data_IF_454608180950
#
_entry.id   IF_454608180950
#
_cell.length_a   1.000
_cell.length_b   1.000
_cell.length_c   1.000
_cell.angle_alpha   90.00
_cell.angle_beta   90.00
_cell.angle_gamma   90.00
#
_symmetry.space_group_name_H-M   'P 1'
#
loop_
_entity.id
_entity.type
_entity.pdbx_description
1 polymer ?
#
# COMPACT_ATOMS: atom_id res chain seq x y z
N UNK A 1 96.87 -16.24 -4.66
CA UNK A 1 96.85 -16.99 -3.67
C UNK A 1 96.57 -16.51 -2.20
N UNK A 2 95.57 -16.31 -1.41
CA UNK A 2 95.21 -15.58 0.11
C UNK A 2 94.44 -16.44 0.64
N UNK A 3 93.83 -17.53 1.21
CA UNK A 3 92.68 -18.19 1.52
C UNK A 3 92.72 -18.03 3.19
N UNK A 4 91.99 -17.70 3.76
CA UNK A 4 91.51 -16.83 4.96
C UNK A 4 89.67 -17.69 4.81
N UNK A 5 89.80 -19.07 5.62
CA UNK A 5 88.62 -18.96 6.50
C UNK A 5 89.06 -19.46 8.48
N UNK A 6 88.49 -19.37 9.15
CA UNK A 6 87.21 -19.55 9.36
C UNK A 6 86.68 -18.83 10.31
N UNK A 7 85.63 -19.00 10.69
CA UNK A 7 84.70 -18.61 11.79
C UNK A 7 82.97 -19.68 11.79
N UNK A 8 83.01 -21.02 12.07
CA UNK A 8 81.83 -21.33 12.62
C UNK A 8 81.30 -21.19 14.13
N UNK A 9 80.36 -20.28 14.19
CA UNK A 9 79.90 -20.51 14.92
C UNK A 9 78.17 -21.15 14.71
N UNK A 10 78.30 -22.90 15.92
CA UNK A 10 76.94 -23.32 16.53
C UNK A 10 75.80 -22.20 17.11
N UNK A 11 74.64 -22.24 15.77
CA UNK A 11 73.44 -21.83 16.74
C UNK A 11 72.65 -22.49 17.38
N UNK A 12 72.76 -22.37 18.78
CA UNK A 12 71.61 -23.00 19.24
C UNK A 12 70.00 -23.04 18.71
N UNK A 13 69.27 -24.33 18.56
CA UNK A 13 68.04 -23.79 18.62
C UNK A 13 66.76 -23.62 19.64
N UNK A 14 66.60 -22.43 18.91
CA UNK A 14 65.09 -21.91 19.82
C UNK A 14 64.30 -22.43 19.27
N UNK A 15 63.62 -23.46 19.14
CA UNK A 15 62.32 -24.36 18.81
C UNK A 15 61.30 -24.51 20.24
N UNK A 16 61.00 -22.99 20.80
CA UNK A 16 60.15 -22.81 21.83
C UNK A 16 59.00 -21.64 21.83
N UNK A 17 59.04 -20.93 21.14
CA UNK A 17 58.32 -20.03 21.00
C UNK A 17 57.17 -19.87 19.43
N UNK A 18 58.01 -20.28 18.57
CA UNK A 18 56.39 -20.41 17.03
C UNK A 18 55.46 -20.96 17.30
N UNK A 19 55.38 -22.21 18.17
CA UNK A 19 54.10 -23.14 18.53
C UNK A 19 52.94 -21.68 19.12
N UNK A 20 53.03 -21.23 20.23
CA UNK A 20 52.69 -20.25 20.92
C UNK A 20 52.04 -19.44 20.15
N UNK A 21 53.32 -18.71 19.32
CA UNK A 21 52.84 -17.58 18.33
C UNK A 21 52.11 -17.81 17.52
N UNK A 22 52.40 -19.23 16.34
CA UNK A 22 50.85 -19.71 15.30
C UNK A 22 49.47 -19.83 15.65
N UNK A 23 49.03 -20.19 17.51
CA UNK A 23 48.21 -20.26 18.11
C UNK A 23 47.56 -18.75 18.06
N UNK A 24 48.41 -18.24 18.68
CA UNK A 24 47.83 -16.77 18.91
C UNK A 24 47.53 -16.00 17.49
N UNK A 25 48.19 -16.08 16.46
CA UNK A 25 47.86 -15.76 14.87
C UNK A 25 46.64 -16.52 14.26
N UNK A 26 46.40 -17.69 14.94
CA UNK A 26 45.81 -18.80 14.14
C UNK A 26 44.87 -17.93 14.87
N UNK A 27 43.89 -17.58 16.30
CA UNK A 27 43.17 -17.27 16.99
C UNK A 27 42.69 -15.65 16.25
N UNK A 28 43.62 -15.33 16.50
CA UNK A 28 43.59 -13.61 15.43
C UNK A 28 42.73 -13.91 14.27
N UNK A 29 43.22 -14.39 13.52
CA UNK A 29 42.69 -14.50 12.18
C UNK A 29 41.22 -15.19 12.38
N UNK A 30 40.75 -16.09 13.23
CA UNK A 30 39.49 -16.89 13.41
C UNK A 30 38.31 -15.64 14.13
N UNK A 31 38.81 -15.22 14.90
CA UNK A 31 38.47 -13.85 15.61
C UNK A 31 37.91 -12.89 14.46
N UNK A 32 39.39 -12.52 13.16
CA UNK A 32 38.82 -11.30 12.63
C UNK A 32 37.71 -11.90 11.59
N UNK A 33 37.99 -13.25 11.10
CA UNK A 33 36.72 -13.49 10.17
C UNK A 33 35.45 -14.01 10.32
N UNK A 34 35.06 -14.27 11.79
CA UNK A 34 34.25 -14.36 12.82
C UNK A 34 33.55 -13.37 12.57
N UNK A 35 34.12 -12.07 13.21
CA UNK A 35 33.35 -10.48 12.87
C UNK A 35 33.64 -10.29 11.54
N UNK A 36 34.09 -10.40 10.80
CA UNK A 36 33.99 -10.11 9.11
C UNK A 36 32.68 -10.72 8.81
N UNK A 37 32.29 -12.27 9.17
CA UNK A 37 31.21 -12.43 8.68
C UNK A 37 29.94 -12.56 9.46
N UNK A 38 30.34 -12.57 10.72
CA UNK A 38 29.09 -11.36 11.72
C UNK A 38 29.09 -9.96 11.30
N UNK A 39 29.78 -9.25 10.75
CA UNK A 39 29.32 -7.90 10.44
C UNK A 39 28.76 -8.04 8.67
N UNK A 40 29.59 -9.17 7.69
CA UNK A 40 28.44 -9.19 6.78
C UNK A 40 27.36 -9.93 6.55
N UNK A 41 27.02 -10.66 7.32
CA UNK A 41 25.58 -11.54 7.54
C UNK A 41 24.40 -10.67 8.54
N UNK A 42 25.21 -9.22 9.06
CA UNK A 42 24.16 -8.69 9.74
C UNK A 42 24.42 -7.16 9.57
N UNK A 43 24.94 -7.10 8.45
CA UNK A 43 25.03 -5.45 8.07
C UNK A 43 24.91 -5.88 6.01
N UNK A 44 23.53 -5.38 6.20
CA UNK A 44 23.38 -4.73 4.74
C UNK A 44 24.06 -3.51 4.78
N UNK A 45 25.34 -3.49 4.03
CA UNK A 45 26.09 -2.27 4.53
C UNK A 45 25.43 -1.46 3.18
N UNK A 46 24.17 -0.82 3.19
CA UNK A 46 23.79 0.56 2.43
C UNK A 46 24.71 1.56 2.77
N UNK A 47 25.24 1.77 2.09
CA UNK A 47 26.13 3.18 1.67
C UNK A 47 25.05 4.35 2.29
N UNK A 48 25.96 5.00 2.83
CA UNK A 48 24.88 6.64 3.54
C UNK A 48 25.37 7.66 2.34
N UNK A 49 24.88 6.63 1.35
CA UNK A 49 24.86 7.64 -0.13
C UNK A 49 23.68 8.43 0.02
N UNK A 50 23.17 9.43 0.62
CA UNK A 50 21.76 9.92 1.11
C UNK A 50 20.62 9.39 0.48
N UNK A 51 19.83 8.50 1.09
CA UNK A 51 18.63 7.65 0.95
C UNK A 51 18.09 8.88 1.64
N UNK A 52 17.17 9.71 0.60
CA UNK A 52 15.89 10.07 0.45
C UNK A 52 14.99 9.10 1.31
N UNK A 53 14.75 10.19 2.66
CA UNK A 53 13.89 9.79 3.39
C UNK A 53 12.44 9.32 2.32
N UNK A 54 12.27 8.09 2.61
CA UNK A 54 10.88 7.72 1.70
C UNK A 54 9.46 8.68 2.80
N UNK A 55 9.00 9.50 1.41
CA UNK A 55 7.52 10.25 2.07
C UNK A 55 7.05 9.39 2.63
N UNK A 56 6.60 9.64 3.77
CA UNK A 56 5.66 8.59 4.60
C UNK A 56 3.86 8.79 4.51
N UNK A 57 3.12 8.21 4.14
CA UNK A 57 1.92 8.10 2.84
C UNK A 57 1.08 9.21 3.93
N UNK A 58 0.31 10.10 3.22
CA UNK A 58 -0.48 10.86 4.22
C UNK A 58 -1.66 10.34 3.29
N UNK A 59 -3.44 10.13 4.02
CA UNK A 59 -4.28 9.89 3.69
C UNK A 59 -5.24 10.53 3.87
N UNK A 60 -6.46 10.43 3.62
CA UNK A 60 -7.62 10.99 4.00
C UNK A 60 -8.79 10.10 3.51
N UNK A 61 -9.84 9.88 4.13
CA UNK A 61 -11.24 9.20 4.12
C UNK A 61 -12.30 10.04 4.36
N UNK A 62 -12.85 10.08 3.46
CA UNK A 62 -14.69 11.22 3.56
C UNK A 62 -15.35 10.17 3.04
N UNK A 63 -16.28 9.89 4.40
CA UNK A 63 -17.39 9.20 4.14
C UNK A 63 -18.24 9.75 3.62
N UNK A 64 -19.25 9.30 3.10
CA UNK A 64 -20.55 10.33 1.93
C UNK A 64 -22.07 9.66 2.73
N UNK A 65 -22.36 10.86 3.17
CA UNK A 65 -23.94 10.61 3.78
C UNK A 65 -24.91 10.67 2.66
N UNK A 66 -25.85 9.33 2.62
CA UNK A 66 -27.02 9.62 1.71
C UNK A 66 -28.03 10.37 2.81
N UNK A 67 -28.25 11.32 1.71
CA UNK A 67 -30.04 12.26 2.28
C UNK A 67 -30.62 11.61 2.57
N UNK A 68 -31.57 10.44 2.17
CA UNK A 68 -32.67 9.55 2.36
C UNK A 68 -31.90 8.22 2.60
N UNK A 69 -33.26 7.21 2.35
CA UNK A 69 -33.27 5.84 2.45
C UNK A 69 -32.16 5.24 1.46
N UNK A 70 -31.47 4.36 1.23
CA UNK A 70 -30.17 3.60 0.80
C UNK A 70 -31.10 3.28 -0.56
N UNK A 71 -31.39 3.22 -1.72
CA UNK A 71 -31.69 2.45 -2.75
C UNK A 71 -31.37 0.95 -2.56
N UNK A 72 -32.02 0.48 -3.15
CA UNK A 72 -31.30 -1.57 -3.77
C UNK A 72 -32.89 -2.11 -3.95
N UNK A 73 -32.36 -2.81 -4.75
CA UNK A 73 -33.07 -4.05 -5.16
C UNK A 73 -32.38 -5.54 -5.39
N UNK A 74 -33.04 -6.41 -5.34
CA UNK A 74 -32.81 -7.99 -5.48
C UNK A 74 -31.62 -8.17 -6.72
N UNK A 75 -31.69 -7.77 -7.60
CA UNK A 75 -30.56 -8.00 -8.47
C UNK A 75 -29.43 -6.83 -8.57
N UNK A 76 -28.36 -6.89 -8.35
CA UNK A 76 -27.68 -6.31 -8.58
C UNK A 76 -27.19 -5.76 -10.24
N UNK A 77 -27.08 -6.14 -11.08
CA UNK A 77 -26.98 -5.48 -12.39
C UNK A 77 -28.73 -4.99 -12.77
N UNK A 78 -29.76 -4.70 -12.27
CA UNK A 78 -30.89 -3.80 -12.41
C UNK A 78 -29.96 -2.86 -11.59
N UNK A 79 -29.23 -2.59 -10.30
CA UNK A 79 -28.82 -1.99 -9.07
C UNK A 79 -27.82 -0.59 -10.61
N UNK A 80 -26.88 -1.67 -11.29
CA UNK A 80 -25.98 -1.13 -12.27
C UNK A 80 -26.04 -0.49 -13.31
N UNK A 81 -27.25 -1.04 -14.15
CA UNK A 81 -27.69 -0.20 -15.39
C UNK A 81 -28.74 1.13 -14.70
N UNK A 82 -29.27 1.28 -13.74
CA UNK A 82 -29.97 2.13 -13.13
C UNK A 82 -28.91 2.94 -12.26
N UNK A 83 -27.61 3.24 -12.54
CA UNK A 83 -26.90 4.25 -11.64
C UNK A 83 -25.88 4.77 -12.86
N UNK A 84 -24.62 5.79 -12.49
CA UNK A 84 -23.85 6.78 -12.85
C UNK A 84 -23.20 5.41 -13.32
N UNK A 85 -23.10 4.44 -12.65
CA UNK A 85 -21.89 3.29 -12.93
C UNK A 85 -22.29 2.46 -14.27
N UNK A 86 -23.52 2.73 -14.81
CA UNK A 86 -24.01 2.21 -15.82
C UNK A 86 -22.59 1.97 -17.14
N UNK A 87 -22.01 2.90 -17.16
CA UNK A 87 -21.55 2.71 -18.20
C UNK A 87 -19.83 2.30 -18.14
N UNK A 88 -19.69 2.16 -16.97
CA UNK A 88 -18.67 0.79 -16.20
C UNK A 88 -17.92 -0.33 -16.14
N UNK A 89 -17.12 -0.18 -16.71
CA UNK A 89 -16.20 -1.83 -17.56
C UNK A 89 -16.09 -2.57 -16.22
N UNK A 90 -16.07 -3.88 -16.24
CA UNK A 90 -15.47 -4.74 -14.99
C UNK A 90 -14.57 -5.01 -14.82
N UNK A 91 -14.12 -4.62 -13.37
CA UNK A 91 -13.42 -5.40 -12.54
C UNK A 91 -11.69 -4.32 -13.27
N UNK A 92 -10.28 -5.48 -13.38
CA UNK A 92 -9.49 -4.71 -14.11
C UNK A 92 -9.60 -4.11 -15.47
N UNK A 93 -10.39 -4.28 -16.00
CA UNK A 93 -11.05 -3.62 -17.52
C UNK A 93 -10.91 -1.87 -17.17
N UNK A 94 -11.64 -2.07 -15.92
CA UNK A 94 -11.98 -0.51 -16.25
C UNK A 94 -10.82 0.52 -15.33
N UNK A 95 -9.67 0.05 -15.70
CA UNK A 95 -8.27 0.67 -15.29
C UNK A 95 -7.63 0.23 -16.70
N UNK A 96 -7.65 0.91 -17.91
CA UNK A 96 -6.48 0.82 -18.83
C UNK A 96 -4.97 1.66 -18.68
N UNK A 97 -4.44 1.21 -19.06
CA UNK A 97 -2.62 1.31 -19.44
C UNK A 97 -3.19 2.63 -20.48
N UNK A 98 -2.34 3.82 -20.17
CA UNK A 98 -2.18 4.78 -21.11
C UNK A 98 -1.17 4.79 -21.78
N UNK A 99 -1.70 5.15 -23.31
CA UNK A 99 -0.36 4.94 -24.31
C UNK A 99 0.99 5.69 -23.38
N UNK A 100 1.97 5.12 -23.56
CA UNK A 100 3.61 5.44 -23.10
C UNK A 100 4.43 6.09 -24.06
N UNK A 101 5.45 6.72 -23.94
CA UNK A 101 6.46 7.19 -24.15
C UNK A 101 7.47 7.10 -23.11
N UNK A 102 8.88 7.67 -23.53
CA UNK A 102 10.26 7.66 -22.92
C UNK A 102 10.00 9.59 -22.30
N UNK A 103 10.18 9.49 -21.19
CA UNK A 103 10.67 10.65 -20.81
C UNK A 103 12.24 11.10 -20.77
N UNK A 104 12.59 12.19 -20.09
CA UNK A 104 14.27 12.51 -20.31
C UNK A 104 14.87 11.58 -19.39
N UNK A 105 14.39 10.92 -18.44
CA UNK A 105 15.66 10.06 -17.64
C UNK A 105 14.90 8.72 -17.57
N UNK A 106 13.70 8.27 -18.58
CA UNK A 106 13.16 7.02 -17.94
C UNK A 106 12.68 6.01 -19.38
N UNK A 107 12.98 5.27 -19.69
CA UNK A 107 12.64 4.28 -21.61
C UNK A 107 11.49 4.52 -20.89
N UNK A 108 10.53 4.18 -22.33
CA UNK A 108 9.09 3.66 -21.89
C UNK A 108 9.17 2.52 -21.09
N UNK A 109 10.19 1.53 -21.43
CA UNK A 109 9.68 0.30 -20.43
C UNK A 109 9.61 0.51 -19.24
N UNK A 110 10.35 1.56 -18.71
CA UNK A 110 10.10 1.90 -17.25
C UNK A 110 9.29 2.51 -16.95
N UNK A 111 8.76 3.56 -18.01
CA UNK A 111 7.24 4.27 -17.86
C UNK A 111 6.01 3.07 -17.88
N UNK A 112 6.22 2.36 -18.77
CA UNK A 112 4.84 0.49 -18.62
C UNK A 112 5.20 0.13 -17.35
N UNK A 113 6.45 -0.05 -16.92
CA UNK A 113 6.42 -1.03 -15.64
C UNK A 113 6.17 -0.07 -14.49
N UNK A 114 6.32 1.06 -14.63
CA UNK A 114 5.78 2.18 -13.04
C UNK A 114 4.27 1.90 -13.21
N UNK A 115 3.26 2.39 -14.80
CA UNK A 115 1.81 2.39 -14.31
C UNK A 115 1.41 0.88 -14.16
N UNK A 116 2.04 -0.37 -15.21
CA UNK A 116 1.67 -1.69 -14.45
C UNK A 116 1.77 -2.06 -13.11
N UNK A 117 2.73 -1.75 -12.25
CA UNK A 117 3.19 -1.85 -10.96
C UNK A 117 1.74 -1.40 -9.88
N UNK A 118 1.59 0.54 -10.38
CA UNK A 118 0.43 1.02 -9.84
C UNK A 118 -0.81 0.34 -10.40
N UNK A 119 -0.93 -0.42 -11.78
CA UNK A 119 -2.33 -0.58 -11.53
C UNK A 119 -2.63 -2.16 -11.40
N UNK A 120 -1.48 -2.68 -10.76
CA UNK A 120 -1.95 -4.05 -9.73
C UNK A 120 -1.97 -4.02 -8.28
N UNK A 121 -1.52 -2.75 -8.04
CA UNK A 121 -1.94 -2.25 -6.91
C UNK A 121 -3.30 -1.98 -6.72
N UNK A 122 -3.69 -1.44 -7.48
CA UNK A 122 -4.91 -0.91 -7.28
C UNK A 122 -5.57 -2.25 -7.63
N UNK A 123 -5.51 -3.06 -8.42
CA UNK A 123 -6.57 -4.23 -8.44
C UNK A 123 -6.67 -4.76 -7.13
N UNK A 124 -4.88 -5.41 -6.70
CA UNK A 124 -5.29 -6.24 -5.55
C UNK A 124 -5.87 -5.71 -4.60
N UNK A 125 -5.74 -4.38 -4.06
CA UNK A 125 -5.68 -3.46 -2.84
C UNK A 125 -7.69 -3.31 -3.08
N UNK A 126 -8.41 -3.29 -4.33
CA UNK A 126 -9.73 -2.86 -4.62
C UNK A 126 -10.56 -3.19 -5.36
N UNK A 127 -9.62 -4.93 -5.92
CA UNK A 127 -10.94 -5.63 -6.53
C UNK A 127 -10.76 -6.97 -5.51
N UNK A 128 -9.91 -7.22 -5.57
CA UNK A 128 -9.25 -8.79 -4.86
C UNK A 128 -10.43 -9.59 -3.47
N UNK A 129 -11.40 -9.94 -3.48
CA UNK A 129 -12.32 -10.36 -2.74
C UNK A 129 -11.92 -10.91 -1.06
N UNK A 130 -10.39 -11.29 -1.14
CA UNK A 130 -9.60 -12.04 -0.08
C UNK A 130 -9.84 -10.19 0.95
N UNK A 131 -9.13 -9.38 0.25
CA UNK A 131 -8.90 -7.74 0.47
C UNK A 131 -10.34 -7.20 0.61
N UNK A 132 -11.11 -7.19 -0.08
CA UNK A 132 -12.57 -6.63 0.22
C UNK A 132 -12.88 -7.01 1.80
N UNK A 133 -13.32 -8.04 1.56
CA UNK A 133 -13.68 -8.60 2.54
C UNK A 133 -13.53 -9.94 3.32
N UNK A 134 -12.14 -10.36 2.95
CA UNK A 134 -11.64 -11.83 3.76
C UNK A 134 -10.42 -11.16 4.38
N UNK A 135 -10.41 -10.08 4.91
CA UNK A 135 -9.44 -9.13 5.75
C UNK A 135 -7.84 -9.41 5.50
N UNK A 136 -7.48 -10.05 3.89
CA UNK A 136 -5.97 -9.97 3.82
C UNK A 136 -5.21 -8.34 3.37
N UNK A 137 -3.92 -9.21 3.62
CA UNK A 137 -3.54 -7.40 3.73
C UNK A 137 -2.13 -7.89 2.78
N UNK A 138 -1.36 -8.85 2.54
CA UNK A 138 -0.62 -9.18 2.18
C UNK A 138 -0.56 -9.04 0.68
N UNK A 139 -1.93 -9.08 -0.56
CA UNK A 139 -1.63 -8.53 -1.68
C UNK A 139 -1.04 -6.92 -2.02
N UNK A 140 -1.31 -5.64 -0.84
CA UNK A 140 -0.70 -4.72 -0.76
C UNK A 140 0.49 -4.52 -0.60
N UNK A 141 0.58 -5.53 0.70
CA UNK A 141 2.33 -5.62 1.22
C UNK A 141 3.67 -6.35 0.74
N UNK A 142 3.06 -6.72 -0.14
CA UNK A 142 3.68 -7.53 -1.29
C UNK A 142 4.50 -5.93 -2.74
N UNK A 143 3.51 -5.56 -2.57
CA UNK A 143 4.07 -4.32 -3.92
C UNK A 143 4.68 -2.86 -3.44
N UNK A 144 4.27 -3.10 -1.95
CA UNK A 144 5.39 -1.58 -1.49
C UNK A 144 6.60 -1.81 -1.04
N UNK A 145 7.11 -0.96 -1.62
CA UNK A 145 8.83 -0.26 -0.92
C UNK A 145 9.18 -1.25 0.40
N UNK A 146 10.21 -1.63 0.69
CA UNK A 146 10.72 -2.04 2.02
C UNK A 146 10.31 -1.14 2.95
N UNK A 147 11.20 0.45 2.31
CA UNK A 147 11.15 1.45 3.56
C UNK A 147 9.68 1.85 3.99
N UNK A 148 8.49 1.65 2.80
CA UNK A 148 6.79 1.76 3.54
C UNK A 148 6.76 0.43 4.78
N UNK A 149 6.77 -0.38 5.15
CA UNK A 149 6.51 -1.64 5.63
C UNK A 149 6.39 -1.39 7.02
N UNK A 150 7.22 -0.50 7.13
CA UNK A 150 6.73 -0.38 9.02
C UNK A 150 5.60 1.01 9.38
N UNK A 151 5.33 1.87 8.54
CA UNK A 151 4.08 2.56 8.71
C UNK A 151 2.95 1.38 8.22
N UNK A 152 2.90 0.67 7.18
CA UNK A 152 1.76 -0.21 6.67
C UNK A 152 1.43 -0.99 7.76
N UNK A 153 2.20 -1.91 8.36
CA UNK A 153 2.48 -2.72 9.22
C UNK A 153 1.76 -2.09 10.89
N UNK A 154 2.20 -0.92 11.11
CA UNK A 154 1.72 -0.12 12.17
C UNK A 154 0.32 0.36 11.98
N UNK A 155 0.18 0.38 10.56
CA UNK A 155 -1.46 0.68 10.29
C UNK A 155 -2.92 -0.28 10.55
N UNK A 156 -1.75 -1.45 10.63
CA UNK A 156 -2.89 -2.49 10.79
C UNK A 156 -2.92 -3.31 12.29
N UNK A 157 -1.62 -3.30 12.35
CA UNK A 157 -1.47 -3.16 14.42
C UNK A 157 -1.88 -2.33 15.17
N UNK A 158 -2.17 -0.89 15.03
CA UNK A 158 -2.63 -0.07 15.48
C UNK A 158 -3.21 1.07 15.13
N UNK A 159 -4.34 0.50 14.49
CA UNK A 159 -5.40 1.78 13.24
C UNK A 159 -5.45 3.27 14.16
N UNK A 160 -5.33 4.54 13.30
CA UNK A 160 -5.55 5.38 13.75
C UNK A 160 -6.03 6.14 12.67
N UNK A 161 -7.03 7.63 12.79
CA UNK A 161 -7.38 8.56 11.92
C UNK A 161 -6.33 9.77 12.18
N UNK A 162 -5.44 9.47 11.99
CA UNK A 162 -4.23 10.49 11.73
C UNK A 162 -3.36 11.21 10.87
N UNK A 163 -4.20 10.35 10.17
CA UNK A 163 -3.91 10.98 8.49
C UNK A 163 -2.71 9.92 7.88
N UNK A 164 -2.51 9.16 8.92
CA UNK A 164 -1.39 8.17 8.46
C UNK A 164 -1.35 6.75 8.23
N UNK A 165 -2.29 6.60 9.18
CA UNK A 165 -2.40 4.60 9.88
C UNK A 165 -3.74 4.56 9.88
N UNK A 166 -4.44 4.63 8.81
CA UNK A 166 -5.82 3.97 8.46
C UNK A 166 -6.12 2.92 7.40
N UNK A 167 -5.80 2.02 7.74
CA UNK A 167 -6.11 0.70 6.90
C UNK A 167 -6.69 1.00 5.36
N UNK A 168 -7.72 2.01 5.66
CA UNK A 168 -8.79 2.39 4.80
C UNK A 168 -8.02 3.22 3.92
N UNK A 169 -6.86 3.97 4.24
CA UNK A 169 -6.10 4.61 3.29
C UNK A 169 -5.48 3.65 2.36
N UNK A 170 -4.83 2.89 2.67
CA UNK A 170 -3.99 1.57 1.73
C UNK A 170 -4.90 0.68 0.83
N UNK A 171 -6.05 0.35 1.47
CA UNK A 171 -6.74 -0.99 0.74
C UNK A 171 -8.23 -0.22 0.75
N UNK A 172 -9.07 -0.80 0.06
CA UNK A 172 -10.36 -1.25 0.21
C UNK A 172 -10.67 -2.23 0.85
N UNK A 173 -11.30 -1.82 2.34
CA UNK A 173 -11.27 -2.80 3.35
C UNK A 173 -13.44 -2.38 3.86
N UNK A 174 -13.82 -3.03 3.47
CA UNK A 174 -15.54 -3.08 4.02
C UNK A 174 -15.77 -4.11 4.85
N UNK A 175 -16.10 -3.95 6.04
CA UNK A 175 -16.88 -4.74 7.22
C UNK A 175 -16.91 -5.90 7.19
N UNK A 176 -16.45 -7.05 6.94
CA UNK A 176 -17.28 -8.06 6.61
C UNK A 176 -17.86 -8.95 7.43
N UNK A 177 -18.61 -8.59 8.73
CA UNK A 177 -19.55 -8.97 9.78
C UNK A 177 -20.95 -8.04 9.43
N UNK A 178 -20.30 -7.13 8.51
CA UNK A 178 -21.34 -6.68 8.16
C UNK A 178 -22.34 -7.07 6.44
N UNK A 179 -20.97 -6.87 5.59
CA UNK A 179 -21.26 -6.84 4.36
C UNK A 179 -20.61 -8.09 3.65
N UNK A 180 -21.52 -8.45 2.54
CA UNK A 180 -20.76 -8.97 1.55
C UNK A 180 -20.94 -8.96 0.11
N UNK A 181 -20.21 -9.04 -0.99
CA UNK A 181 -20.32 -8.73 -2.11
C UNK A 181 -21.57 -9.61 -2.35
N UNK A 182 -22.29 -9.03 -3.46
CA UNK A 182 -23.60 -9.68 -3.92
C UNK A 182 -23.35 -9.94 -5.50
N UNK A 183 -22.19 -9.41 -5.84
CA UNK A 183 -21.56 -9.70 -7.49
C UNK A 183 -20.40 -9.73 -7.17
N UNK A 184 -19.71 -10.47 -7.85
CA UNK A 184 -18.09 -10.06 -8.18
C UNK A 184 -17.60 -9.25 -9.32
N UNK A 185 -18.84 -8.68 -10.54
CA UNK A 185 -18.38 -8.64 -11.36
C UNK A 185 -18.23 -6.88 -11.05
N UNK A 186 -17.50 -6.11 -10.63
CA UNK A 186 -17.07 -4.65 -9.37
C UNK A 186 -17.27 -4.00 -10.65
N UNK A 187 -17.79 -3.00 -10.79
CA UNK A 187 -18.04 -1.75 -11.91
C UNK A 187 -16.51 -0.61 -11.23
N UNK A 188 -16.03 -0.41 -12.43
CA UNK A 188 -14.88 0.56 -12.32
C UNK A 188 -14.45 1.24 -13.64
N UNK A 189 -14.27 2.51 -13.06
CA UNK A 189 -13.60 3.64 -14.10
C UNK A 189 -12.44 4.13 -13.97
N UNK A 190 -10.99 4.19 -14.22
CA UNK A 190 -9.58 5.01 -14.07
C UNK A 190 -9.28 5.12 -14.66
N UNK A 191 -8.22 6.20 -14.79
CA UNK A 191 -6.87 6.45 -15.36
C UNK A 191 -5.82 6.85 -14.81
N UNK A 192 -4.90 6.24 -15.52
CA UNK A 192 -3.53 6.11 -14.91
C UNK A 192 -2.84 7.66 -15.67
N UNK A 193 -1.49 8.13 -14.96
CA UNK A 193 -0.93 8.77 -15.85
C UNK A 193 0.39 9.18 -15.40
N UNK A 194 1.29 9.30 -15.99
CA UNK A 194 3.24 8.97 -15.54
C UNK A 194 3.99 10.53 -15.71
N UNK A 195 4.37 10.90 -14.52
CA UNK A 195 5.04 12.18 -15.18
C UNK A 195 6.57 12.12 -14.35
N UNK A 196 7.59 12.04 -15.13
CA UNK A 196 8.94 12.71 -14.43
C UNK A 196 8.88 13.80 -13.62
N UNK A 197 8.96 13.52 -11.89
CA UNK A 197 9.08 14.21 -10.96
C UNK A 197 10.61 14.59 -10.68
N UNK A 198 11.85 13.88 -11.33
CA UNK A 198 12.93 14.42 -11.06
C UNK A 198 13.56 13.02 -11.58
N UNK A 199 15.23 13.84 -12.16
CA UNK A 199 15.64 12.46 -12.66
C UNK A 199 15.82 11.15 -12.53
N UNK A 200 15.45 10.68 -11.16
CA UNK A 200 15.49 9.70 -10.17
C UNK A 200 14.16 9.19 -9.91
N UNK A 201 13.19 9.62 -9.87
CA UNK A 201 11.63 9.77 -9.65
C UNK A 201 10.74 9.88 -10.34
N UNK A 202 9.97 8.66 -10.84
CA UNK A 202 8.65 8.32 -11.77
C UNK A 202 8.11 8.76 -10.99
N UNK A 203 6.58 9.37 -11.12
CA UNK A 203 5.51 9.31 -10.09
C UNK A 203 4.49 9.04 -11.02
N UNK A 204 3.43 8.30 -10.83
CA UNK A 204 1.92 7.45 -11.12
C UNK A 204 0.91 8.39 -10.33
N UNK A 205 -0.07 9.14 -10.93
CA UNK A 205 -0.83 9.61 -10.46
C UNK A 205 -2.43 8.48 -10.91
N UNK A 206 -3.22 8.20 -10.26
CA UNK A 206 -3.87 7.36 -10.39
C UNK A 206 -5.66 8.18 -9.89
N UNK A 207 -6.50 8.22 -10.46
CA UNK A 207 -8.13 8.27 -10.46
C UNK A 207 -8.96 7.36 -10.51
N UNK A 208 -9.59 6.60 -9.82
CA UNK A 208 -10.55 5.79 -9.95
C UNK A 208 -11.99 5.54 -9.36
N UNK A 209 -12.38 5.22 -9.52
CA UNK A 209 -14.59 5.03 -8.95
C UNK A 209 -14.68 3.16 -9.16
N UNK A 210 -15.05 2.77 -7.99
CA UNK A 210 -15.25 1.61 -7.79
C UNK A 210 -16.45 1.58 -7.09
N UNK A 211 -17.26 0.66 -8.26
CA UNK A 211 -18.92 0.49 -7.38
C UNK A 211 -19.37 -1.02 -7.09
N UNK A 212 -19.20 -1.53 -5.62
CA UNK A 212 -19.56 -2.76 -5.16
C UNK A 212 -20.73 -2.87 -4.60
N UNK A 213 -21.84 -4.01 -5.83
CA UNK A 213 -23.27 -4.58 -4.77
C UNK A 213 -22.84 -5.21 -3.84
N UNK A 214 -23.59 -4.72 -2.83
CA UNK A 214 -23.25 -5.41 -1.32
C UNK A 214 -24.61 -5.70 -1.05
N UNK A 215 -24.83 -7.34 0.04
CA UNK A 215 -25.79 -7.42 0.69
C UNK A 215 -25.60 -7.64 2.49
N UNK A 216 -26.34 -7.75 3.09
CA UNK A 216 -25.76 -7.80 4.38
C UNK A 216 -25.05 -9.33 4.79
N UNK A 217 -24.30 -9.43 5.56
CA UNK A 217 -23.30 -10.55 6.11
C UNK A 217 -24.40 -11.68 6.25
N UNK A 218 -24.05 -13.19 6.25
CA UNK A 218 -25.19 -13.51 6.59
C UNK A 218 -26.70 -14.08 5.60
N UNK A 219 -26.91 -12.55 5.01
CA UNK A 219 -28.65 -13.09 4.55
C UNK A 219 -28.62 -13.74 3.44
N UNK A 220 -30.03 -14.16 3.13
CA UNK A 220 -30.24 -15.06 1.95
C UNK A 220 -29.21 -13.84 0.87
N UNK A 221 -29.52 -15.13 -0.44
CA UNK A 221 -29.36 -14.94 -1.58
C UNK A 221 -30.75 -13.82 -2.25
N UNK A 222 -31.57 -13.73 -1.42
CA UNK A 222 -32.87 -13.11 -1.92
C UNK A 222 -32.66 -11.36 -1.19
N UNK A 223 -32.12 -11.57 0.02
CA UNK A 223 -32.36 -10.34 0.28
C UNK A 223 -31.72 -8.70 -1.11
N UNK A 224 -32.34 -7.79 -0.85
CA UNK A 224 -31.64 -6.80 -1.20
C UNK A 224 -30.13 -6.47 -1.66
N UNK A 225 -29.84 -5.95 -2.38
CA UNK A 225 -28.21 -5.28 -2.71
C UNK A 225 -28.66 -4.19 -2.63
N UNK A 226 -27.29 -3.47 -2.55
CA UNK A 226 -27.48 -2.18 -2.49
C UNK A 226 -25.84 -1.82 -3.16
N UNK A 227 -25.95 -0.45 -4.16
CA UNK A 227 -24.93 -0.06 -4.37
C UNK A 227 -24.06 1.05 -2.98
N UNK A 228 -22.34 0.51 -3.55
CA UNK A 228 -21.80 1.35 -2.35
C UNK A 228 -20.54 2.23 -3.13
N UNK A 229 -20.06 3.03 -3.57
CA UNK A 229 -18.97 3.76 -4.57
C UNK A 229 -17.81 4.30 -3.64
N UNK A 230 -16.81 3.88 -4.05
CA UNK A 230 -15.51 4.49 -3.70
C UNK A 230 -14.56 4.81 -4.76
N UNK A 231 -14.38 6.28 -4.66
CA UNK A 231 -13.11 6.90 -5.23
C UNK A 231 -12.18 7.25 -4.80
N UNK A 232 -11.03 6.62 -5.44
CA UNK A 232 -9.98 6.71 -4.96
C UNK A 232 -8.82 7.51 -5.52
N UNK A 233 -8.34 8.37 -5.23
CA UNK A 233 -6.97 9.40 -5.49
C UNK A 233 -6.17 9.44 -4.85
N UNK A 234 -4.56 8.23 -5.70
CA UNK A 234 -3.61 8.31 -5.51
C UNK A 234 -2.29 8.48 -6.59
N UNK A 235 -1.17 9.04 -5.46
CA UNK A 235 0.06 9.38 -5.44
C UNK A 235 0.76 7.81 -5.24
N UNK A 236 1.58 7.76 -6.62
CA UNK A 236 2.88 6.96 -6.37
C UNK A 236 3.99 7.27 -6.97
N UNK A 237 5.33 6.36 -5.89
CA UNK A 237 6.36 7.26 -6.83
C UNK A 237 7.32 6.10 -6.59
N UNK A 238 8.10 6.09 -7.88
CA UNK A 238 9.19 4.68 -8.03
C UNK A 238 10.27 5.43 -8.38
N UNK A 239 11.52 4.74 -7.81
CA UNK A 239 12.84 5.17 -7.96
C UNK A 239 13.32 3.78 -8.91
N UNK A 240 14.41 3.96 -9.43
CA UNK A 240 15.13 3.23 -10.01
C UNK A 240 14.99 0.99 -9.59
N UNK A 241 15.06 1.11 -8.17
CA UNK A 241 15.49 0.11 -7.23
C UNK A 241 13.65 -0.54 -7.33
N UNK A 242 12.59 0.59 -7.62
CA UNK A 242 11.24 -0.09 -7.19
C UNK A 242 10.82 -0.53 -8.84
N UNK A 243 11.30 0.48 -9.91
CA UNK A 243 10.93 -0.38 -11.36
C UNK A 243 11.81 -1.94 -11.06
N UNK A 244 12.52 -2.49 -10.83
CA UNK A 244 13.62 -3.04 -10.75
C UNK A 244 12.62 -4.34 -10.26
N UNK A 245 12.56 -4.23 -8.86
CA UNK A 245 11.67 -5.35 -7.86
C UNK A 245 10.23 -5.40 -8.19
N UNK A 246 9.52 -4.44 -9.09
CA UNK A 246 8.05 -3.92 -8.96
C UNK A 246 7.51 -3.28 -7.74
N UNK A 247 8.18 -2.89 -7.03
CA UNK A 247 7.58 -2.66 -6.20
C UNK A 247 6.93 -0.72 -6.04
N UNK A 248 6.39 -0.17 -5.07
CA UNK A 248 6.32 0.96 -5.27
C UNK A 248 6.16 2.21 -4.10
N UNK A 249 6.46 3.27 -3.48
CA UNK A 249 6.08 3.76 -3.13
C UNK A 249 4.36 4.72 -3.47
N UNK A 250 3.60 4.52 -1.94
CA UNK A 250 1.93 5.31 -1.88
C UNK A 250 2.53 6.49 -1.16
N UNK A 251 2.31 7.95 -1.52
CA UNK A 251 2.78 9.17 -0.75
C UNK A 251 1.33 9.99 -0.42
N UNK A 252 0.41 10.23 -1.36
CA UNK A 252 -0.64 10.41 -0.88
C UNK A 252 -1.75 9.47 -1.18
N UNK A 253 -2.92 9.55 -0.56
CA UNK A 253 -4.21 8.87 -1.01
C UNK A 253 -5.57 9.22 -0.06
N UNK A 254 -6.22 10.01 -1.07
CA UNK A 254 -7.68 10.43 -1.09
C UNK A 254 -9.03 9.07 -1.10
N UNK A 255 -9.44 9.27 -0.35
CA UNK A 255 -10.98 8.06 -0.47
C UNK A 255 -11.79 9.10 -0.46
N UNK A 256 -12.87 9.02 -1.39
CA UNK A 256 -14.62 9.12 -1.19
C UNK A 256 -15.33 7.93 -1.14
N UNK A 257 -16.29 8.09 -0.09
CA UNK A 257 -16.70 6.67 -0.03
C UNK A 257 -18.02 6.31 0.80
N UNK A 258 -18.78 5.81 -0.25
CA UNK A 258 -20.53 5.56 0.17
C UNK A 258 -21.46 5.09 -0.09
N UNK A 259 -22.74 4.70 0.35
CA UNK A 259 -23.14 5.58 1.03
C UNK A 259 -22.83 4.72 2.54
N UNK A 260 -22.53 5.81 3.22
CA UNK A 260 -22.39 5.16 4.63
C UNK A 260 -22.47 6.58 5.64
N UNK A 261 -22.38 6.60 7.23
CA UNK A 261 -22.73 7.39 8.38
C UNK A 261 -21.52 8.31 8.69
N UNK A 262 -21.50 9.54 9.06
CA UNK A 262 -20.05 10.01 9.64
C UNK A 262 -20.19 9.67 10.89
N UNK A 263 -20.83 9.33 11.42
CA UNK A 263 -21.32 8.92 13.12
C UNK A 263 -19.98 7.29 12.93
N UNK A 264 -19.96 6.90 12.26
CA UNK A 264 -19.04 5.81 12.36
C UNK A 264 -17.53 5.75 12.09
N UNK A 265 -17.38 4.93 13.03
CA UNK A 265 -15.82 5.30 12.46
C UNK A 265 -15.22 4.27 11.53
N UNK A 266 -14.65 4.72 10.62
CA UNK A 266 -14.38 3.92 9.28
C UNK A 266 -12.77 4.12 9.26
N UNK A 267 -11.98 3.89 10.05
CA UNK A 267 -10.41 3.65 10.26
C UNK A 267 -10.26 2.61 9.39
N UNK A 268 -10.44 1.25 10.99
CA UNK A 268 -10.23 -0.27 9.73
C UNK A 268 -10.70 -0.56 9.13
N UNK A 269 -12.34 -0.37 8.68
CA UNK A 269 -13.02 -0.81 7.98
C UNK A 269 -14.16 0.20 7.56
N UNK A 270 -14.00 0.32 6.19
CA UNK A 270 -15.48 0.95 5.68
C UNK A 270 -16.66 0.23 6.24
N UNK A 271 -17.71 0.99 6.62
CA UNK A 271 -19.08 0.32 6.70
C UNK A 271 -20.53 0.88 6.39
N UNK A 272 -20.54 0.73 4.93
CA UNK A 272 -21.80 0.65 4.22
C UNK A 272 -23.15 0.69 5.24
N UNK A 273 -23.91 1.85 4.19
CA UNK A 273 -25.28 1.69 4.44
C UNK A 273 -25.86 0.54 3.41
N UNK A 274 -26.91 -0.50 3.77
CA UNK A 274 -27.46 -1.01 2.58
C UNK A 274 -29.00 -0.89 2.87
N UNK A 275 -29.35 -1.47 1.84
CA UNK A 275 -30.95 -0.95 0.92
C UNK A 275 -31.98 -1.00 2.57
N UNK A 276 -32.83 0.79 2.51
CA UNK A 276 -33.83 0.48 3.42
C UNK A 276 -33.19 1.33 4.14
N UNK A 277 -31.74 0.96 4.68
CA UNK A 277 -31.04 2.02 5.83
C UNK A 277 -30.94 3.49 5.70
N UNK A 278 -30.46 4.22 6.65
CA UNK A 278 -30.74 5.96 6.90
C UNK A 278 -29.17 6.07 7.31
N UNK A 279 -28.25 7.08 7.29
CA UNK A 279 -27.01 7.85 8.25
C UNK A 279 -27.80 8.33 9.53
N UNK A 280 -27.38 7.63 10.61
CA UNK A 280 -27.53 7.77 11.98
C UNK A 280 -27.27 9.50 12.25
N UNK A 281 -27.82 10.17 12.92
CA UNK A 281 -27.56 11.63 13.19
C UNK A 281 -26.40 11.40 14.06
N UNK A 282 -25.55 12.83 13.48
CA UNK A 282 -24.56 12.97 14.38
C UNK A 282 -23.35 13.17 13.14
N UNK A 283 -22.21 13.92 13.85
CA UNK A 283 -20.68 13.63 12.71
C UNK A 283 -19.78 13.11 13.28
N UNK A 284 -18.74 13.29 12.93
CA UNK A 284 -17.45 12.77 12.85
C UNK A 284 -17.34 13.24 14.46
N UNK A 285 -15.99 12.31 15.26
CA UNK A 285 -15.48 12.74 16.39
C UNK A 285 -15.28 14.19 16.84
N UNK A 286 -15.00 14.35 17.90
CA UNK A 286 -14.25 15.60 18.17
C UNK A 286 -13.30 15.72 18.41
N UNK A 287 -12.51 16.77 17.34
CA UNK A 287 -11.19 17.10 17.51
C UNK A 287 -10.84 18.01 17.91
N UNK A 288 -9.31 17.80 18.97
CA UNK A 288 -8.97 18.64 19.67
C UNK A 288 -7.65 19.32 18.98
N UNK A 289 -7.62 20.73 18.61
CA UNK A 289 -6.45 21.30 18.16
C UNK A 289 -5.48 21.17 19.01
N UNK A 290 -5.17 20.72 20.00
CA UNK A 290 -3.61 20.56 21.02
C UNK A 290 -3.53 19.24 21.26
N UNK A 291 -4.24 18.31 21.03
CA UNK A 291 -3.39 17.21 20.21
C UNK A 291 -2.32 17.12 19.03
N UNK A 292 -1.08 16.10 19.76
CA UNK A 292 -0.10 16.26 18.33
C UNK A 292 -0.60 15.28 17.18
N UNK A 293 -1.70 14.44 17.19
CA UNK A 293 -1.92 13.27 16.29
C UNK A 293 -3.50 13.30 15.86
N UNK A 294 -4.13 14.25 15.90
CA UNK A 294 -5.07 14.89 15.11
C UNK A 294 -5.47 15.36 13.47
N UNK A 295 -6.10 14.30 12.92
CA UNK A 295 -6.33 15.02 11.71
C UNK A 295 -7.62 15.54 11.71
N UNK A 296 -8.21 16.64 10.77
CA UNK A 296 -9.57 16.66 10.77
C UNK A 296 -10.58 16.09 10.01
N UNK A 297 -11.40 15.59 11.16
CA UNK A 297 -12.23 14.82 10.32
C UNK A 297 -13.23 14.92 9.58
N UNK A 298 -13.36 14.63 8.21
CA UNK A 298 -13.99 15.54 7.31
C UNK A 298 -15.22 14.38 6.60
N UNK A 299 -16.49 14.99 6.44
CA UNK A 299 -17.64 14.57 6.00
C UNK A 299 -18.33 15.01 4.85
N UNK A 300 -18.65 14.43 3.80
CA UNK A 300 -19.48 14.58 2.74
C UNK A 300 -20.80 14.34 2.57
N UNK A 301 -21.60 14.61 1.89
CA UNK A 301 -22.93 14.37 1.44
C UNK A 301 -22.87 13.35 0.22
N UNK A 302 -23.48 12.58 0.18
CA UNK A 302 -23.49 11.90 -1.07
C UNK A 302 -24.75 12.25 -1.72
N UNK A 303 -24.34 12.74 -3.12
CA UNK A 303 -25.22 13.16 -4.02
C UNK A 303 -26.41 12.56 -4.19
N UNK A 304 -27.64 13.04 -4.83
CA UNK A 304 -28.86 11.67 -4.67
C UNK A 304 -28.95 11.24 -6.41
N UNK A 305 -28.20 12.30 -7.35
CA UNK A 305 -27.48 11.69 -8.86
C UNK A 305 -26.62 10.52 -8.32
N UNK A 306 -25.66 10.36 -7.85
CA UNK A 306 -24.37 9.48 -7.38
C UNK A 306 -25.13 8.09 -7.21
N UNK A 307 -26.81 7.93 -6.99
CA UNK A 307 -27.54 6.44 -6.34
C UNK A 307 -28.35 5.83 -7.19
N UNK A 308 -28.30 4.91 -7.28
CA UNK A 308 -28.73 4.35 -8.34
C UNK A 308 -30.49 4.93 -7.89
N UNK A 309 -31.36 4.64 -9.53
CA UNK A 309 -32.94 5.05 -9.36
C UNK A 309 -33.60 3.66 -9.40
N UNK A 310 -33.89 3.40 -8.31
CA UNK A 310 -34.53 1.80 -8.08
C UNK A 310 -35.75 1.94 -7.24
#
# INVERSE_FOLDING_TARGET
>A
MADHTPAVRRRTHLRRGLTRQILILAVLIAVAFGTAIYMGVRHPYSSPGTRRPVEALRMTVIPLVPRGKVPGAADAEYLYAHSPAAPFEVGATGIPLPATRSTAHFSDSQVTAALSTARDYLVRTSLDPGVLTGRQVRPARSLLDSDQLDQFDRSFDHPAADGRHAPTGWLVRLDPSRVRLADDRIRVQGTLEATEADSSTLEVGARTIFVYALRPAGAAATASASLFTVRRDLTFRFDRDDLRLGTLQVVASSAQAGPMSCAEDATSYLRPLLSGQTARAGGPAATDPFAADSTTALCGTLAAEAQPKV
#
